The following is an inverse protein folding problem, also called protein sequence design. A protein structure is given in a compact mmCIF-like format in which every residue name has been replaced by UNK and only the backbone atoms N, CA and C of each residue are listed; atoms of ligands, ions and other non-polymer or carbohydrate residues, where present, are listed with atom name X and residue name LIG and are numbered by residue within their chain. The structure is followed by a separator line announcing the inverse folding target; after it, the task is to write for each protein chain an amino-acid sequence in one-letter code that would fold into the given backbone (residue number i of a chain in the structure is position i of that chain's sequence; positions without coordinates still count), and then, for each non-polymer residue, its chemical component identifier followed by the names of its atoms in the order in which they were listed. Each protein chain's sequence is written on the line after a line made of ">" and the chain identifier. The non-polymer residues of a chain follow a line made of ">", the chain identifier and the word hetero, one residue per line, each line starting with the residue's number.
data_IF_440944861711
#
_entry.id   IF_440944861711
#
_cell.length_a   1.000
_cell.length_b   1.000
_cell.length_c   1.000
_cell.angle_alpha   90.00
_cell.angle_beta   90.00
_cell.angle_gamma   90.00
#
_symmetry.space_group_name_H-M   'P 1'
#
loop_
_entity.id
_entity.type
_entity.pdbx_description
1 polymer ?
#
# COMPACT_ATOMS: atom_id res chain seq x y z
N UNK A 1 8.79 14.35 -5.25
CA UNK A 1 7.54 13.42 -5.45
C UNK A 1 8.47 11.89 -6.79
N UNK A 2 8.73 11.20 -6.31
CA UNK A 2 9.77 9.93 -6.96
C UNK A 2 8.46 8.61 -7.34
N UNK A 3 7.86 8.53 -8.50
CA UNK A 3 7.65 7.82 -9.16
C UNK A 3 8.48 6.40 -9.27
N UNK A 4 8.63 5.24 -8.95
CA UNK A 4 9.76 4.28 -9.50
C UNK A 4 9.83 4.30 -10.83
N UNK A 5 8.23 4.08 -11.38
CA UNK A 5 7.86 3.74 -13.00
C UNK A 5 8.36 5.24 -13.91
N UNK A 6 8.84 6.36 -13.10
CA UNK A 6 9.41 7.33 -14.16
C UNK A 6 10.74 6.97 -14.13
N UNK A 7 11.75 5.81 -13.42
CA UNK A 7 13.20 5.35 -13.61
C UNK A 7 13.14 4.66 -15.33
N UNK A 8 13.40 4.88 -15.86
CA UNK A 8 14.15 3.63 -16.89
C UNK A 8 15.27 3.00 -16.81
N UNK A 9 15.71 2.62 -16.14
CA UNK A 9 16.99 1.73 -14.98
C UNK A 9 17.14 2.34 -13.64
N UNK A 10 18.24 1.22 -13.33
CA UNK A 10 18.51 1.09 -12.15
C UNK A 10 19.78 2.63 -11.66
N UNK A 11 20.19 2.66 -13.55
CA UNK A 11 21.35 3.88 -13.15
C UNK A 11 21.03 5.64 -13.18
N UNK A 12 19.34 5.24 -13.50
CA UNK A 12 18.54 6.69 -13.25
C UNK A 12 18.15 6.91 -12.30
N UNK A 13 17.69 5.93 -11.83
CA UNK A 13 17.56 5.54 -10.15
C UNK A 13 18.36 5.72 -9.20
N UNK A 14 19.93 5.68 -9.49
CA UNK A 14 20.89 5.83 -8.68
C UNK A 14 21.27 7.05 -8.77
N UNK A 15 21.13 7.45 -9.92
CA UNK A 15 21.66 9.17 -10.25
C UNK A 15 20.87 9.84 -9.20
N UNK A 16 18.82 9.92 -9.39
CA UNK A 16 18.28 10.44 -8.37
C UNK A 16 18.57 10.76 -7.20
N UNK A 17 18.75 9.10 -6.54
CA UNK A 17 18.92 9.19 -5.30
C UNK A 17 20.24 9.64 -5.05
N UNK A 18 21.32 9.72 -5.80
CA UNK A 18 22.79 10.49 -5.87
C UNK A 18 22.28 11.92 -5.26
N UNK A 19 22.02 12.48 -5.91
CA UNK A 19 21.48 14.05 -6.74
C UNK A 19 20.57 14.56 -5.81
N UNK A 20 20.29 13.76 -4.81
CA UNK A 20 18.58 14.05 -3.62
C UNK A 20 20.28 14.51 -2.59
N UNK A 21 19.52 15.89 -2.17
CA UNK A 21 20.28 16.73 -1.11
C UNK A 21 20.10 16.18 -0.28
N UNK A 22 21.11 16.23 0.78
CA UNK A 22 21.16 15.64 2.59
C UNK A 22 20.02 16.94 3.00
N UNK A 23 19.70 16.57 4.29
CA UNK A 23 18.23 16.96 4.71
C UNK A 23 16.99 16.92 3.90
N UNK A 24 16.13 15.97 3.52
CA UNK A 24 15.74 15.56 2.39
C UNK A 24 14.93 14.70 2.61
N UNK A 25 13.50 14.47 3.20
CA UNK A 25 12.41 13.43 2.64
C UNK A 25 12.19 12.54 1.74
N UNK A 26 12.39 11.30 1.36
CA UNK A 26 12.39 10.82 -0.25
C UNK A 26 11.00 10.33 -0.11
N UNK A 27 10.16 10.29 -0.78
CA UNK A 27 8.74 8.98 -0.85
C UNK A 27 9.26 8.56 -1.86
N UNK A 28 8.96 6.68 -1.54
CA UNK A 28 9.31 6.19 -2.44
C UNK A 28 7.56 5.46 -3.17
N UNK A 29 6.77 5.68 -3.60
CA UNK A 29 5.39 4.98 -3.58
C UNK A 29 5.25 3.87 -4.57
N UNK A 30 4.37 2.93 -3.86
CA UNK A 30 3.91 1.79 -4.89
C UNK A 30 4.71 0.68 -5.60
N UNK A 31 5.42 0.32 -4.46
CA UNK A 31 6.92 -0.08 -4.45
C UNK A 31 6.41 -2.02 -5.02
N UNK A 32 5.29 -2.47 -4.29
CA UNK A 32 5.00 -3.80 -4.79
C UNK A 32 4.30 -3.84 -6.46
N UNK A 33 4.37 -2.45 -7.20
CA UNK A 33 3.75 -2.88 -8.54
C UNK A 33 4.81 -3.37 -10.16
N UNK A 34 6.08 -3.26 -9.37
CA UNK A 34 7.39 -3.63 -10.12
C UNK A 34 7.18 -5.09 -10.22
N UNK A 35 6.70 -6.26 -8.96
CA UNK A 35 7.10 -7.89 -8.59
C UNK A 35 6.80 -8.39 -9.93
N UNK A 36 6.21 -8.30 -10.57
CA UNK A 36 5.89 -9.15 -11.68
C UNK A 36 7.19 -9.44 -12.53
N UNK A 37 8.22 -9.79 -12.38
CA UNK A 37 9.67 -10.14 -12.47
C UNK A 37 10.19 -11.13 -11.33
N UNK A 38 9.77 -10.89 -10.49
CA UNK A 38 9.78 -11.84 -9.12
C UNK A 38 9.61 -13.62 -8.98
N UNK A 39 8.31 -13.42 -10.26
CA UNK A 39 7.74 -14.76 -10.06
C UNK A 39 8.62 -16.11 -11.08
N UNK A 40 9.94 -15.11 -11.96
CA UNK A 40 10.69 -15.95 -13.19
C UNK A 40 11.66 -16.58 -12.14
N UNK A 41 12.35 -16.00 -11.02
CA UNK A 41 13.21 -16.67 -9.99
C UNK A 41 12.99 -18.23 -9.28
N UNK A 42 12.25 -18.72 -9.24
CA UNK A 42 11.88 -19.33 -8.46
C UNK A 42 11.34 -20.60 -9.57
N UNK A 43 11.57 -20.43 -10.71
CA UNK A 43 11.37 -21.45 -11.36
C UNK A 43 12.12 -21.92 -12.37
N UNK A 44 13.64 -21.67 -12.07
CA UNK A 44 14.82 -21.78 -12.48
C UNK A 44 15.93 -23.25 -11.75
N UNK A 45 15.04 -23.61 -10.33
CA UNK A 45 15.79 -25.16 -10.02
C UNK A 45 14.80 -25.74 -9.86
N UNK A 46 14.39 -26.40 -11.29
CA UNK A 46 13.99 -27.90 -11.52
C UNK A 46 13.95 -28.12 -12.94
N UNK A 47 14.72 -29.21 -13.17
CA UNK A 47 14.43 -29.67 -14.76
C UNK A 47 15.88 -29.18 -15.55
N UNK A 48 17.11 -30.19 -14.45
CA UNK A 48 18.58 -30.23 -15.87
C UNK A 48 17.86 -32.11 -15.92
N UNK A 49 17.26 -31.90 -17.29
CA UNK A 49 18.00 -32.99 -18.52
C UNK A 49 17.08 -32.60 -20.19
N UNK A 50 18.34 -32.17 -20.97
CA UNK A 50 18.56 -32.79 -22.40
C UNK A 50 16.91 -32.56 -23.41
N UNK A 51 17.12 -31.36 -23.93
CA UNK A 51 17.50 -31.45 -25.89
C UNK A 51 17.91 -30.82 -26.54
N UNK A 52 18.50 -30.73 -27.27
CA UNK A 52 19.35 -29.97 -28.42
C UNK A 52 18.17 -29.97 -28.92
N UNK A 53 17.53 -28.70 -30.51
CA UNK A 53 17.60 -28.66 -31.72
C UNK A 53 16.62 -26.97 -31.64
N UNK A 54 17.31 -26.79 -32.56
CA UNK A 54 17.25 -25.45 -33.47
C UNK A 54 16.11 -24.46 -33.20
N UNK A 55 16.44 -23.36 -32.58
CA UNK A 55 15.96 -21.69 -33.50
C UNK A 55 16.11 -20.79 -32.81
N UNK A 56 16.72 -19.33 -33.33
CA UNK A 56 16.73 -18.33 -31.92
C UNK A 56 15.57 -17.41 -32.21
N UNK A 57 14.47 -17.51 -31.57
CA UNK A 57 13.40 -17.08 -31.03
C UNK A 57 13.76 -15.73 -30.32
N UNK A 58 14.01 -14.85 -31.02
CA UNK A 58 13.90 -13.19 -30.26
C UNK A 58 13.67 -13.42 -28.83
N UNK A 59 15.03 -13.12 -28.57
CA UNK A 59 15.44 -12.28 -27.29
C UNK A 59 14.10 -11.47 -26.73
N UNK A 60 13.70 -11.09 -26.19
CA UNK A 60 12.29 -10.46 -26.00
C UNK A 60 13.10 -9.45 -25.07
N UNK A 61 13.53 -8.24 -25.87
CA UNK A 61 14.29 -7.22 -24.82
C UNK A 61 13.67 -6.96 -23.49
N UNK A 62 13.79 -7.74 -22.98
CA UNK A 62 13.71 -7.60 -21.18
C UNK A 62 14.28 -6.32 -21.26
N UNK A 63 13.38 -4.90 -20.92
CA UNK A 63 13.81 -3.81 -20.83
C UNK A 63 13.72 -4.09 -19.19
N UNK A 64 15.13 -3.92 -18.79
CA UNK A 64 15.31 -3.59 -17.35
C UNK A 64 15.37 -2.57 -16.52
N UNK A 65 13.84 -2.29 -16.49
CA UNK A 65 13.06 -2.11 -16.15
C UNK A 65 13.52 -2.23 -14.42
N UNK A 66 13.39 -1.33 -13.35
CA UNK A 66 13.80 -1.10 -12.08
C UNK A 66 13.35 -2.27 -11.51
N UNK A 67 14.60 -3.42 -10.59
CA UNK A 67 13.67 -4.56 -9.66
C UNK A 67 13.75 -3.41 -8.47
N UNK A 68 12.66 -4.21 -7.37
CA UNK A 68 12.71 -3.82 -6.46
C UNK A 68 14.13 -3.78 -5.03
N UNK A 69 14.48 -5.21 -5.66
CA UNK A 69 15.70 -5.83 -4.86
C UNK A 69 17.16 -5.21 -5.72
N UNK A 70 16.98 -4.40 -6.92
CA UNK A 70 18.20 -3.64 -7.46
C UNK A 70 18.04 -2.49 -6.66
N UNK A 71 16.94 -1.60 -6.59
CA UNK A 71 16.86 -0.09 -6.17
C UNK A 71 17.22 -0.37 -4.59
N UNK A 72 16.82 -1.50 -3.57
CA UNK A 72 17.42 -2.15 -1.76
C UNK A 72 18.87 -2.41 -2.11
N UNK A 73 19.23 -2.85 -3.26
CA UNK A 73 21.40 -3.23 -2.57
C UNK A 73 21.85 -2.12 -3.85
N UNK A 74 20.97 -1.21 -3.80
CA UNK A 74 21.73 -0.12 -4.58
C UNK A 74 21.67 1.09 -2.92
N UNK A 75 20.17 1.10 -2.19
CA UNK A 75 20.20 2.14 -1.18
C UNK A 75 21.41 1.35 0.16
N UNK A 76 21.12 -0.23 0.41
CA UNK A 76 22.14 -0.47 1.23
C UNK A 76 23.51 0.30 1.26
N UNK A 77 23.88 0.32 -0.43
CA UNK A 77 25.40 1.21 -1.06
C UNK A 77 25.38 2.48 -0.46
N UNK A 78 24.46 3.14 -0.47
CA UNK A 78 24.03 4.35 -0.68
C UNK A 78 24.27 4.92 1.20
N UNK A 79 23.55 3.78 1.96
CA UNK A 79 23.33 4.11 3.11
C UNK A 79 24.59 3.63 4.06
N UNK A 80 25.69 3.09 3.62
CA UNK A 80 27.27 2.61 3.70
C UNK A 80 28.14 4.16 3.34
N UNK A 81 27.53 5.12 2.35
CA UNK A 81 28.32 5.70 1.67
C UNK A 81 28.09 7.28 1.72
N UNK A 82 26.73 7.25 2.48
CA UNK A 82 26.53 9.15 2.37
C UNK A 82 25.73 9.40 3.94
N UNK A 83 26.27 10.45 4.44
CA UNK A 83 25.93 10.62 5.51
C UNK A 83 24.47 10.86 5.84
N UNK A 84 24.14 10.69 6.99
CA UNK A 84 22.90 10.07 8.00
C UNK A 84 21.82 11.50 8.50
N UNK A 85 21.12 12.10 7.20
CA UNK A 85 20.64 13.09 7.00
C UNK A 85 19.32 13.14 6.47
N UNK A 86 19.07 12.13 6.03
CA UNK A 86 17.95 11.39 5.12
C UNK A 86 16.86 10.60 5.51
N UNK A 87 15.68 10.85 5.45
CA UNK A 87 14.42 9.78 5.91
C UNK A 87 13.60 9.42 4.15
N UNK A 88 13.67 8.04 4.46
CA UNK A 88 12.93 7.33 2.89
C UNK A 88 12.03 6.37 3.53
N UNK A 89 10.88 7.03 2.89
CA UNK A 89 9.36 6.24 3.10
C UNK A 89 9.12 5.53 1.69
N UNK A 90 8.82 4.41 1.92
CA UNK A 90 8.24 3.67 0.92
C UNK A 90 6.74 3.07 1.28
N UNK A 91 5.67 3.55 0.52
CA UNK A 91 4.22 2.94 0.78
C UNK A 91 3.93 1.74 -0.27
N UNK A 92 3.35 0.84 0.13
CA UNK A 92 2.56 -0.37 -0.09
C UNK A 92 1.52 -0.80 0.03
N UNK A 93 0.61 -1.76 -1.20
CA UNK A 93 -0.74 -1.85 -0.41
C UNK A 93 -0.15 -3.46 -0.21
N UNK A 94 0.72 -4.24 -0.54
CA UNK A 94 1.04 -5.58 -0.40
C UNK A 94 2.40 -5.74 0.17
N UNK A 95 2.33 -5.58 1.54
CA UNK A 95 3.68 -5.88 2.01
C UNK A 95 3.90 -7.28 1.96
N UNK A 96 3.20 -8.50 2.05
CA UNK A 96 3.58 -9.78 1.76
C UNK A 96 4.21 -10.45 0.36
N UNK A 97 4.14 -9.16 -1.08
CA UNK A 97 4.49 -9.53 -1.70
C UNK A 97 6.41 -8.89 -2.14
N UNK A 98 6.54 -8.15 -0.97
CA UNK A 98 7.98 -7.90 -0.96
C UNK A 98 8.86 -9.05 -0.32
N UNK A 99 10.15 -8.65 -0.98
CA UNK A 99 11.56 -9.94 -0.33
C UNK A 99 11.45 -9.04 0.81
N UNK A 100 11.28 -10.67 2.15
CA UNK A 100 12.10 -10.34 3.38
C UNK A 100 12.78 -9.95 4.00
N UNK A 101 14.14 -10.07 3.08
CA UNK A 101 15.26 -9.87 2.73
C UNK A 101 15.00 -7.79 3.18
N UNK A 102 14.17 -7.14 2.44
CA UNK A 102 13.67 -5.66 2.55
C UNK A 102 13.33 -4.91 3.76
N UNK A 103 12.58 -6.05 4.40
CA UNK A 103 11.98 -5.76 6.01
C UNK A 103 12.96 -6.05 6.86
N UNK A 104 14.66 -6.29 6.94
CA UNK A 104 15.56 -6.76 7.78
C UNK A 104 15.58 -5.10 8.84
N UNK A 105 16.23 -5.38 9.64
CA UNK A 105 16.70 -4.24 10.40
C UNK A 105 17.84 -3.48 9.87
N UNK A 106 18.23 -2.18 9.75
CA UNK A 106 19.67 -1.78 8.88
C UNK A 106 18.71 -1.51 7.76
N UNK A 107 17.30 -1.62 7.13
CA UNK A 107 16.74 -1.73 5.99
C UNK A 107 15.64 -0.73 5.84
N UNK A 108 14.80 -1.35 6.49
CA UNK A 108 12.97 -0.88 6.62
C UNK A 108 12.75 -0.86 8.14
N UNK A 109 13.38 -0.22 8.93
CA UNK A 109 13.35 -0.16 10.47
C UNK A 109 11.93 0.10 10.92
N UNK A 110 11.26 0.73 10.43
CA UNK A 110 10.17 1.59 10.83
C UNK A 110 8.91 1.03 10.24
N UNK A 111 7.46 -0.01 10.56
CA UNK A 111 7.09 -0.03 9.90
C UNK A 111 4.93 0.19 10.38
N UNK A 112 5.04 0.82 9.85
CA UNK A 112 3.40 1.49 9.86
C UNK A 112 2.50 0.96 9.09
N UNK A 113 1.54 0.59 10.04
CA UNK A 113 0.31 -0.35 9.20
C UNK A 113 -0.78 0.50 8.75
N UNK A 114 -1.42 1.18 7.71
CA UNK A 114 -2.37 2.10 7.80
C UNK A 114 -3.63 1.51 7.45
N UNK A 115 -4.54 1.15 8.92
CA UNK A 115 -5.82 0.03 8.40
C UNK A 115 -7.03 0.90 8.60
N UNK A 116 -8.41 0.09 8.49
CA UNK A 116 -8.95 0.38 8.21
C UNK A 116 -9.77 1.36 9.68
N UNK A 117 -10.84 2.38 9.78
CA UNK A 117 -11.10 3.82 10.46
C UNK A 117 -11.67 2.85 11.37
N UNK A 118 -11.25 3.14 12.79
CA UNK A 118 -11.36 2.75 14.18
C UNK A 118 -12.51 3.98 14.59
N UNK A 119 -12.82 3.65 15.86
CA UNK A 119 -13.95 4.65 16.65
C UNK A 119 -13.34 5.73 16.40
N UNK A 120 -12.17 5.76 17.32
CA UNK A 120 -10.84 6.55 17.46
C UNK A 120 -10.41 7.46 16.34
N UNK A 121 -10.80 7.26 15.29
CA UNK A 121 -10.02 7.23 13.91
C UNK A 121 -11.29 8.31 13.31
N UNK A 122 -12.68 7.41 13.99
CA UNK A 122 -13.87 8.57 13.35
C UNK A 122 -14.03 9.75 14.14
N UNK A 123 -13.56 9.66 15.40
CA UNK A 123 -13.89 11.02 15.90
C UNK A 123 -12.84 11.93 16.08
N UNK A 124 -11.63 11.62 15.49
CA UNK A 124 -10.88 12.83 15.08
C UNK A 124 -11.04 13.19 13.72
N UNK A 125 -11.75 12.82 12.77
CA UNK A 125 -12.44 13.26 11.40
C UNK A 125 -13.58 14.16 11.76
N UNK A 126 -14.64 13.32 12.61
CA UNK A 126 -15.77 14.14 13.18
C UNK A 126 -15.31 15.26 13.76
N UNK A 127 -14.32 15.74 14.33
CA UNK A 127 -13.62 16.97 15.20
C UNK A 127 -12.96 17.62 14.41
N UNK A 128 -12.45 17.02 13.04
CA UNK A 128 -11.47 18.07 12.55
C UNK A 128 -12.34 18.76 11.21
N UNK A 129 -13.49 17.85 10.65
CA UNK A 129 -14.54 18.29 9.62
C UNK A 129 -15.49 18.48 9.93
N UNK A 130 -16.70 18.02 11.07
CA UNK A 130 -17.84 18.98 11.70
C UNK A 130 -17.59 19.99 12.45
N UNK A 131 -16.48 19.71 13.59
CA UNK A 131 -16.13 20.73 14.67
C UNK A 131 -16.80 19.82 15.79
N UNK A 132 -17.19 18.89 15.79
CA UNK A 132 -17.93 18.02 16.93
C UNK A 132 -16.97 16.96 17.72
N UNK A 133 -17.21 17.28 18.84
CA UNK A 133 -16.16 16.46 19.73
C UNK A 133 -17.02 15.12 20.37
N UNK A 134 -18.47 15.33 20.42
CA UNK A 134 -19.19 14.15 20.62
C UNK A 134 -20.71 14.38 20.39
N UNK A 135 -21.51 13.36 20.32
CA UNK A 135 -22.90 13.61 20.08
C UNK A 135 -23.33 12.14 20.17
N UNK A 136 -24.65 11.96 20.81
CA UNK A 136 -25.71 11.21 20.41
C UNK A 136 -25.60 9.92 19.29
N UNK A 137 -25.17 10.37 18.77
CA UNK A 137 -25.07 9.51 17.23
C UNK A 137 -23.95 9.03 17.08
N UNK A 138 -23.07 9.60 17.63
CA UNK A 138 -21.39 8.59 17.77
C UNK A 138 -21.47 7.03 18.14
N UNK A 139 -22.11 7.01 19.62
CA UNK A 139 -22.17 5.78 19.84
C UNK A 139 -22.90 4.71 19.25
N UNK A 140 -24.04 5.02 18.09
CA UNK A 140 -24.12 3.96 16.54
C UNK A 140 -23.18 3.92 15.72
N UNK A 141 -22.45 5.09 15.54
CA UNK A 141 -21.62 5.18 14.66
C UNK A 141 -20.41 4.06 14.82
N UNK A 142 -19.96 4.17 16.35
CA UNK A 142 -19.17 4.01 16.91
C UNK A 142 -19.39 2.17 16.71
N UNK A 143 -20.13 1.92 17.29
CA UNK A 143 -20.50 0.24 16.91
C UNK A 143 -20.74 0.06 15.65
N UNK A 144 -21.39 0.45 14.73
CA UNK A 144 -21.38 -0.04 13.41
C UNK A 144 -20.38 -0.01 12.91
N UNK A 145 -19.35 1.17 13.31
CA UNK A 145 -17.61 0.71 13.02
C UNK A 145 -17.27 -0.56 13.58
N UNK A 146 -17.17 -0.60 14.38
CA UNK A 146 -16.83 -2.42 15.29
C UNK A 146 -17.06 -3.51 14.77
N UNK A 147 -18.33 -3.38 14.11
CA UNK A 147 -19.20 -4.62 13.27
C UNK A 147 -18.18 -4.63 11.34
N UNK A 148 -17.90 -3.87 11.19
CA UNK A 148 -17.12 -3.66 9.51
C UNK A 148 -16.16 -3.12 9.26
N UNK A 149 -15.62 -3.65 7.90
CA UNK A 149 -14.60 -2.77 7.28
C UNK A 149 -14.47 -1.04 6.43
N UNK A 150 -14.46 -0.42 6.94
CA UNK A 150 -14.20 1.43 6.20
C UNK A 150 -13.05 1.83 6.48
N UNK A 151 -12.32 2.83 5.26
CA UNK A 151 -11.55 3.22 5.00
C UNK A 151 -11.42 4.37 5.89
N UNK A 152 -10.37 5.49 5.94
CA UNK A 152 -10.19 6.34 6.44
C UNK A 152 -11.27 7.61 5.39
N UNK A 153 -10.39 7.31 3.86
CA UNK A 153 -11.08 7.76 3.16
C UNK A 153 -12.36 8.10 2.74
N UNK A 154 -13.30 6.60 2.79
CA UNK A 154 -14.54 6.73 2.72
C UNK A 154 -15.78 7.48 3.44
N UNK A 155 -14.71 7.66 4.95
CA UNK A 155 -15.24 7.92 6.06
C UNK A 155 -14.77 9.46 6.19
N UNK A 156 -14.35 10.54 5.63
CA UNK A 156 -13.88 11.41 4.92
C UNK A 156 -14.87 11.80 4.05
N UNK A 157 -15.02 11.52 3.10
CA UNK A 157 -15.55 11.60 1.82
C UNK A 157 -17.09 11.70 1.98
N UNK A 158 -17.67 10.86 3.27
CA UNK A 158 -19.39 11.05 3.42
C UNK A 158 -19.19 12.20 4.93
N UNK A 159 -18.14 12.55 5.45
CA UNK A 159 -18.40 13.46 6.23
C UNK A 159 -18.28 14.92 5.74
N UNK A 160 -17.68 14.85 4.37
CA UNK A 160 -17.97 16.15 3.64
C UNK A 160 -18.61 16.34 2.77
N UNK A 161 -20.08 15.69 2.58
CA UNK A 161 -20.60 15.70 1.74
C UNK A 161 -22.28 16.99 1.77
N UNK A 162 -22.06 17.55 3.07
CA UNK A 162 -23.13 18.36 3.39
C UNK A 162 -22.27 19.37 4.60
N UNK A 163 -23.18 20.65 4.67
CA UNK A 163 -22.25 21.72 5.56
C UNK A 163 -23.05 21.37 6.69
N UNK A 164 -23.93 20.29 6.86
CA UNK A 164 -25.14 20.43 8.09
C UNK A 164 -24.48 19.52 8.85
N UNK A 165 -24.12 19.35 10.00
CA UNK A 165 -23.58 18.24 10.96
C UNK A 165 -24.08 17.27 11.19
N UNK A 166 -25.55 17.42 11.75
CA UNK A 166 -26.85 16.59 12.23
C UNK A 166 -26.83 15.57 10.43
N UNK A 167 -27.18 16.67 9.70
CA UNK A 167 -27.78 16.14 8.06
C UNK A 167 -26.75 15.22 8.03
N UNK A 168 -25.25 15.39 8.25
CA UNK A 168 -24.05 14.62 8.07
C UNK A 168 -24.61 13.18 8.46
N UNK A 169 -24.26 13.33 9.85
CA UNK A 169 -24.24 12.12 10.79
C UNK A 169 -25.42 11.27 10.39
N UNK A 170 -26.25 11.69 10.17
CA UNK A 170 -27.43 10.76 10.10
C UNK A 170 -27.28 10.06 8.24
N UNK A 171 -26.99 10.74 7.56
CA UNK A 171 -26.61 10.57 6.37
C UNK A 171 -25.58 9.18 6.23
N UNK A 172 -24.60 9.32 7.38
CA UNK A 172 -23.10 9.02 7.30
C UNK A 172 -23.77 7.38 8.21
N UNK A 173 -24.67 7.20 9.08
CA UNK A 173 -25.28 6.13 9.41
C UNK A 173 -26.10 5.47 8.71
N UNK A 174 -26.95 5.89 7.46
CA UNK A 174 -27.41 5.26 6.45
C UNK A 174 -26.57 4.52 5.44
N UNK A 175 -25.56 5.17 5.32
CA UNK A 175 -24.40 4.86 4.64
C UNK A 175 -23.42 3.45 5.01
N UNK A 176 -23.45 3.39 5.96
CA UNK A 176 -22.79 2.52 7.09
C UNK A 176 -24.02 1.56 7.03
N UNK A 177 -25.02 1.50 7.79
CA UNK A 177 -26.42 0.67 7.57
C UNK A 177 -26.22 -0.54 6.05
N UNK A 178 -26.76 0.67 4.38
CA UNK A 178 -26.52 0.04 3.89
C UNK A 178 -25.59 -1.05 3.33
N UNK A 179 -24.03 -0.31 3.92
CA UNK A 179 -22.73 -1.00 3.63
C UNK A 179 -22.77 -2.83 4.33
N UNK A 180 -23.28 -2.56 5.44
CA UNK A 180 -23.51 -3.72 6.58
C UNK A 180 -24.58 -4.71 5.82
N UNK A 181 -25.61 -4.06 4.91
CA UNK A 181 -26.62 -5.53 4.61
C UNK A 181 -26.11 -5.85 3.27
N UNK A 182 -25.01 -4.99 2.32
CA UNK A 182 -24.68 -5.48 1.41
C UNK A 182 -23.36 -6.50 1.45
N UNK A 183 -22.57 -6.74 2.89
CA UNK A 183 -21.68 -7.64 2.96
C UNK A 183 -22.67 -8.17 3.55
N UNK A 184 -23.46 -8.58 4.42
CA UNK A 184 -24.16 -10.22 4.81
C UNK A 184 -24.74 -11.15 3.36
N UNK A 185 -25.51 -10.10 2.49
CA UNK A 185 -25.82 -10.79 1.52
C UNK A 185 -24.41 -11.28 0.64
N UNK A 186 -23.45 -10.83 0.32
CA UNK A 186 -22.18 -11.46 0.02
C UNK A 186 -22.14 -13.13 0.69
N UNK A 187 -21.67 -12.80 2.26
CA UNK A 187 -21.69 -14.37 3.17
C UNK A 187 -22.09 -15.31 3.35
N UNK A 188 -23.56 -15.12 2.71
CA UNK A 188 -24.75 -16.24 2.36
C UNK A 188 -24.79 -17.16 1.28
N UNK A 189 -23.71 -16.56 0.54
CA UNK A 189 -23.54 -17.44 -0.94
C UNK A 189 -22.45 -18.29 -0.85
N UNK A 190 -21.48 -18.40 0.37
CA UNK A 190 -20.30 -19.44 0.61
C UNK A 190 -21.07 -20.51 0.95
N UNK A 191 -22.17 -20.74 1.72
CA UNK A 191 -22.56 -21.93 2.43
C UNK A 191 -22.95 -22.74 1.88
N UNK A 192 -23.39 -22.99 0.73
CA UNK A 192 -24.23 -23.73 -0.24
C UNK A 192 -23.30 -24.61 -1.24
N UNK A 193 -22.12 -24.82 -1.29
CA UNK A 193 -21.06 -25.45 -1.80
C UNK A 193 -19.97 -26.05 -1.38
N UNK A 194 -20.72 -27.25 0.19
CA UNK A 194 -20.47 -27.94 0.37
C UNK A 194 -20.99 -28.83 1.03
N UNK A 195 -21.85 -30.00 0.25
CA UNK A 195 -22.59 -30.93 0.40
C UNK A 195 -23.09 -31.84 -0.80
#
# INVERSE_FOLDING_TARGET
>A
DLQVQSARSDADLRHILTSTTNRSILLIEDIDCGTKVSRDRAKVQDDQQEKEDEQPNRISSSDPGVTLSGLLNFLDGLWSSCGNERIIIFTTNHKEKLDPALLRPGRMDVHIHMGYCTPVGFRKLAATYLGIQDCSSFVTIEKLLQSMTVTPAEVAQQLMKRDEPEAVLESFIQFLEAKRNENGESGAQTEKQDG
#
